data_IF_051099461988
#
_entry.id   IF_051099461988
#
_cell.length_a   1.000
_cell.length_b   1.000
_cell.length_c   1.000
_cell.angle_alpha   90.00
_cell.angle_beta   90.00
_cell.angle_gamma   90.00
#
_symmetry.space_group_name_H-M   'P 1'
#
loop_
_entity.id
_entity.type
_entity.pdbx_description
1 polymer ?
#
# COMPACT_ATOMS: atom_id res chain seq x y z
N UNK A 1 -14.77 41.57 -5.31
CA UNK A 1 -14.70 39.99 -5.17
C UNK A 1 -14.31 40.38 -3.98
N UNK A 2 -15.17 39.41 -2.47
CA UNK A 2 -14.28 39.48 -1.09
C UNK A 2 -13.66 38.26 -1.31
N UNK A 3 -13.33 38.55 -0.06
CA UNK A 3 -11.71 37.71 0.90
C UNK A 3 -12.43 36.20 0.95
N UNK A 4 -13.87 36.23 1.35
CA UNK A 4 -14.51 34.79 1.30
C UNK A 4 -14.75 34.01 0.52
N UNK A 5 -14.79 34.57 -1.05
CA UNK A 5 -14.92 33.34 -2.23
C UNK A 5 -13.44 33.03 -2.53
N UNK A 6 -12.47 33.54 -2.62
CA UNK A 6 -11.05 33.24 -2.47
C UNK A 6 -10.82 32.30 -1.37
N UNK A 7 -11.11 32.18 -0.12
CA UNK A 7 -10.83 31.32 1.07
C UNK A 7 -12.06 29.47 0.69
N UNK A 8 -13.17 30.05 0.00
CA UNK A 8 -14.60 28.82 -0.38
C UNK A 8 -13.85 27.70 -1.24
N UNK A 9 -12.66 28.63 -2.48
CA UNK A 9 -12.87 28.12 -3.48
C UNK A 9 -11.01 27.51 -3.59
N UNK A 10 -10.32 27.74 -2.47
CA UNK A 10 -9.34 27.13 -2.06
C UNK A 10 -9.58 25.80 -0.92
N UNK A 11 -10.22 26.00 -0.25
CA UNK A 11 -10.79 24.72 0.73
C UNK A 11 -11.02 23.83 -0.55
N UNK A 12 -12.17 24.01 -1.23
CA UNK A 12 -12.64 22.87 -1.78
C UNK A 12 -12.10 22.41 -2.93
N UNK A 13 -10.67 23.37 -3.60
CA UNK A 13 -9.47 22.37 -4.53
C UNK A 13 -8.40 21.87 -3.70
N UNK A 14 -8.55 22.10 -2.47
CA UNK A 14 -7.52 21.56 -1.40
C UNK A 14 -7.80 20.16 -0.89
N UNK A 15 -9.59 20.20 -0.85
CA UNK A 15 -10.66 19.20 -0.18
C UNK A 15 -10.35 17.77 -1.16
N UNK A 16 -10.33 18.70 -2.65
CA UNK A 16 -10.32 17.42 -4.22
C UNK A 16 -9.11 17.17 -4.17
N UNK A 17 -7.72 17.59 -4.10
CA UNK A 17 -6.38 17.03 -4.08
C UNK A 17 -6.17 16.07 -3.09
N UNK A 18 -6.85 16.14 -1.97
CA UNK A 18 -6.46 15.31 -0.62
C UNK A 18 -7.11 14.01 -1.01
N UNK A 19 -8.80 13.92 -1.58
CA UNK A 19 -9.51 13.17 -1.85
C UNK A 19 -8.79 12.43 -2.95
N UNK A 20 -8.20 12.96 -3.65
CA UNK A 20 -7.73 11.83 -4.70
C UNK A 20 -6.19 11.25 -4.41
N UNK A 21 -5.65 12.16 -3.41
CA UNK A 21 -4.18 11.64 -2.99
C UNK A 21 -4.36 10.12 -1.74
N UNK A 22 -5.72 10.54 -1.51
CA UNK A 22 -5.70 9.56 0.11
C UNK A 22 -6.89 8.22 -0.40
N UNK A 23 -7.76 8.40 -1.45
CA UNK A 23 -8.46 7.74 -1.78
C UNK A 23 -8.16 6.52 -1.95
N UNK A 24 -8.26 4.97 -1.47
CA UNK A 24 -8.25 3.84 -2.47
C UNK A 24 -8.63 3.44 -3.28
N UNK A 25 -8.46 3.07 -4.88
CA UNK A 25 -9.15 2.62 -5.85
C UNK A 25 -9.65 1.70 -4.94
N UNK A 26 -9.31 0.42 -4.73
CA UNK A 26 -9.83 -0.89 -4.42
C UNK A 26 -9.45 -1.03 -2.90
N UNK A 27 -10.38 -1.75 -2.36
CA UNK A 27 -10.16 -2.39 -0.69
C UNK A 27 -10.44 -3.94 -0.31
N UNK A 28 -9.97 -4.21 0.72
CA UNK A 28 -9.79 -5.80 0.66
C UNK A 28 -9.97 -5.68 2.21
N UNK A 29 -10.27 -6.94 2.86
CA UNK A 29 -10.17 -6.99 4.52
C UNK A 29 -8.80 -7.82 4.86
N UNK A 30 -8.11 -8.71 4.35
CA UNK A 30 -7.10 -9.01 3.91
C UNK A 30 -6.13 -9.59 2.82
N UNK A 31 -4.87 -9.00 2.54
CA UNK A 31 -4.31 -9.25 1.49
C UNK A 31 -4.61 -11.24 1.14
N UNK A 32 -4.89 -12.45 1.57
CA UNK A 32 -5.40 -13.22 1.11
C UNK A 32 -6.94 -13.04 0.43
N UNK A 33 -7.47 -11.90 0.61
CA UNK A 33 -8.72 -11.76 -0.23
C UNK A 33 -8.78 -11.62 -1.45
N UNK A 34 -7.54 -11.23 -1.87
CA UNK A 34 -7.20 -10.51 -3.13
C UNK A 34 -6.55 -11.42 -4.36
N UNK A 35 -7.85 -12.00 -5.27
CA UNK A 35 -7.20 -13.09 -6.12
C UNK A 35 -6.72 -12.56 -7.23
N UNK A 36 -5.95 -13.07 -8.10
CA UNK A 36 -5.24 -13.03 -9.29
C UNK A 36 -6.54 -12.49 -10.54
N UNK A 37 -7.77 -13.21 -10.36
CA UNK A 37 -8.41 -12.31 -10.80
C UNK A 37 -9.04 -11.06 -10.56
N UNK A 38 -8.86 -10.61 -9.78
CA UNK A 38 -9.35 -8.86 -9.28
C UNK A 38 -8.02 -8.57 -9.35
N UNK A 39 -6.44 -9.01 -9.35
CA UNK A 39 -5.65 -7.95 -10.21
C UNK A 39 -5.87 -7.54 -11.58
N UNK A 40 -6.23 -8.84 -12.30
CA UNK A 40 -6.58 -8.50 -13.45
C UNK A 40 -7.47 -7.59 -13.99
N UNK A 41 -8.75 -7.82 -13.28
CA UNK A 41 -9.43 -6.90 -12.90
C UNK A 41 -9.69 -5.46 -12.94
N UNK A 42 -8.54 -5.06 -12.25
CA UNK A 42 -7.67 -3.75 -11.64
C UNK A 42 -7.32 -2.81 -12.65
N UNK A 43 -6.48 -4.10 -14.00
CA UNK A 43 -5.80 -3.71 -15.05
C UNK A 43 -4.04 -4.06 -14.69
N UNK A 44 -4.22 -4.73 -13.51
CA UNK A 44 -2.68 -4.39 -12.93
C UNK A 44 -1.98 -6.09 -13.98
N UNK A 45 -0.59 -5.72 -13.45
CA UNK A 45 0.55 -7.10 -14.25
C UNK A 45 1.18 -7.55 -12.95
N UNK A 46 1.69 -6.46 -11.86
CA UNK A 46 2.48 -6.75 -10.94
C UNK A 46 2.09 -6.69 -9.55
N UNK A 47 2.21 -6.86 -8.76
CA UNK A 47 1.95 -6.38 -7.00
C UNK A 47 3.48 -5.53 -6.71
N UNK A 48 2.93 -4.56 -6.00
CA UNK A 48 3.84 -3.69 -4.99
C UNK A 48 3.51 -4.60 -3.14
N UNK A 49 3.70 -4.95 -2.32
CA UNK A 49 3.31 -5.31 -1.53
C UNK A 49 4.49 -4.92 -0.49
N UNK A 50 3.22 -4.28 0.94
CA UNK A 50 4.05 -3.69 1.73
C UNK A 50 4.05 -4.94 2.99
N UNK A 51 4.42 -4.48 4.04
CA UNK A 51 4.82 -6.02 4.95
C UNK A 51 4.37 -5.71 6.25
N UNK A 52 4.52 -4.18 7.07
CA UNK A 52 3.77 -4.29 8.10
C UNK A 52 2.43 -4.02 8.37
N UNK A 53 1.63 -4.88 9.14
CA UNK A 53 0.03 -5.13 9.81
C UNK A 53 -0.11 -5.17 8.38
N UNK A 54 0.05 -5.62 7.01
CA UNK A 54 -0.33 -5.97 5.97
C UNK A 54 -0.40 -7.70 5.48
N UNK A 55 1.18 -8.09 5.78
CA UNK A 55 1.30 -9.33 6.17
C UNK A 55 1.78 -10.41 7.34
N UNK A 56 2.22 -9.09 8.20
CA UNK A 56 2.58 -9.21 8.96
C UNK A 56 2.48 -8.02 10.32
N UNK A 57 2.35 -8.66 11.59
CA UNK A 57 1.90 -7.49 12.55
C UNK A 57 3.50 -6.56 12.62
N UNK A 58 3.03 -4.94 12.67
CA UNK A 58 3.98 -4.18 12.94
C UNK A 58 5.41 -4.86 13.78
N UNK A 59 6.85 -4.90 13.16
CA UNK A 59 7.88 -5.16 13.60
C UNK A 59 8.07 -6.72 14.03
N UNK A 60 7.39 -7.12 13.75
CA UNK A 60 7.77 -8.72 13.42
C UNK A 60 7.67 -9.38 12.59
N UNK A 61 8.78 -10.74 12.84
CA UNK A 61 8.35 -11.53 11.77
C UNK A 61 7.27 -12.82 11.87
N UNK A 62 5.92 -12.64 12.58
CA UNK A 62 5.02 -13.36 12.89
C UNK A 62 3.93 -13.43 11.16
N UNK A 63 4.35 -14.03 10.43
CA UNK A 63 3.73 -13.52 9.32
C UNK A 63 1.82 -14.36 9.23
N UNK A 64 1.13 -13.66 8.62
CA UNK A 64 -0.04 -13.83 8.39
C UNK A 64 0.05 -15.70 7.33
N UNK A 65 -0.82 -16.26 8.71
CA UNK A 65 -0.98 -17.83 8.24
C UNK A 65 -1.94 -17.71 6.55
N UNK A 66 -0.99 -18.65 5.45
CA UNK A 66 -1.73 -18.33 4.48
C UNK A 66 -0.79 -17.35 3.38
N UNK A 67 -0.10 -16.82 3.78
CA UNK A 67 0.33 -15.49 2.74
C UNK A 67 1.58 -16.58 1.91
N UNK A 68 2.27 -17.63 2.32
CA UNK A 68 2.95 -18.14 1.51
C UNK A 68 2.18 -19.44 0.30
N UNK A 69 1.09 -19.65 1.17
CA UNK A 69 0.27 -20.23 -0.24
C UNK A 69 -0.53 -19.08 -1.41
N UNK A 70 -0.98 -18.26 -0.86
CA UNK A 70 -0.89 -16.85 -1.18
C UNK A 70 0.03 -16.12 -2.50
N UNK A 71 1.36 -16.34 -1.95
CA UNK A 71 2.67 -15.94 -2.84
C UNK A 71 2.33 -17.06 -3.74
N UNK A 72 2.24 -18.22 -3.79
CA UNK A 72 2.33 -19.36 -4.66
C UNK A 72 1.15 -19.41 -5.53
N UNK A 73 -0.07 -18.70 -5.32
CA UNK A 73 -0.83 -18.78 -5.57
C UNK A 73 -0.70 -17.37 -7.36
N UNK A 74 -0.14 -16.17 -6.93
CA UNK A 74 0.27 -15.63 -7.85
C UNK A 74 1.42 -15.60 -8.37
N UNK A 75 2.53 -16.15 -8.16
CA UNK A 75 3.60 -16.38 -8.98
C UNK A 75 2.88 -18.02 -10.04
N UNK A 76 2.04 -19.15 -9.60
CA UNK A 76 1.36 -19.78 -10.69
C UNK A 76 0.86 -18.76 -11.75
N UNK A 77 -0.37 -18.14 -11.48
CA UNK A 77 -1.04 -17.12 -11.91
C UNK A 77 0.47 -16.56 -13.03
N UNK A 78 1.24 -15.99 -12.62
CA UNK A 78 2.08 -15.26 -13.93
C UNK A 78 2.37 -13.82 -13.21
N UNK A 79 2.15 -13.41 -12.27
CA UNK A 79 1.48 -11.74 -11.69
C UNK A 79 2.71 -11.79 -10.40
N UNK A 80 4.11 -10.93 -11.07
CA UNK A 80 5.28 -10.69 -10.04
C UNK A 80 4.58 -9.93 -8.91
N UNK A 81 5.09 -10.78 -7.57
CA UNK A 81 5.51 -9.60 -6.57
C UNK A 81 6.46 -9.20 -5.93
N UNK A 82 6.05 -7.96 -5.52
CA UNK A 82 7.81 -6.84 -5.47
C UNK A 82 7.32 -6.86 -3.85
N UNK A 83 8.32 -6.41 -2.79
CA UNK A 83 7.95 -6.02 -1.43
C UNK A 83 8.41 -4.76 -1.46
N UNK A 84 7.29 -3.76 -1.07
CA UNK A 84 7.78 -2.72 -0.99
C UNK A 84 7.93 -1.73 0.56
N UNK A 85 8.95 -1.82 1.38
CA UNK A 85 8.73 -1.18 2.51
C UNK A 85 9.57 -0.01 3.19
N UNK A 86 9.28 0.65 3.58
CA UNK A 86 9.96 1.77 4.45
C UNK A 86 11.29 1.55 5.44
N UNK A 87 10.95 -0.14 5.60
CA UNK A 87 11.88 -0.55 6.90
C UNK A 87 13.29 -0.85 6.01
N UNK A 88 14.07 -0.77 7.08
CA UNK A 88 15.66 -0.71 6.34
C UNK A 88 16.24 -2.52 5.74
N UNK A 89 17.47 -2.58 5.41
CA UNK A 89 17.50 -3.82 4.63
C UNK A 89 17.21 -5.31 5.88
N UNK A 90 18.20 -4.78 6.99
CA UNK A 90 17.75 -5.50 7.85
C UNK A 90 16.55 -5.88 8.53
N UNK A 91 15.83 -5.62 8.14
CA UNK A 91 14.41 -6.07 8.18
C UNK A 91 13.59 -6.55 6.69
N UNK A 92 13.61 -5.99 5.90
CA UNK A 92 12.95 -6.61 4.58
C UNK A 92 13.70 -8.10 3.80
N UNK A 93 15.24 -7.91 4.09
CA UNK A 93 15.98 -8.44 3.80
C UNK A 93 16.04 -10.04 3.75
N UNK A 94 15.73 -10.55 5.09
CA UNK A 94 15.60 -11.49 5.81
C UNK A 94 14.14 -11.92 5.03
N UNK A 95 13.26 -11.18 5.39
CA UNK A 95 11.85 -11.37 4.84
C UNK A 95 11.66 -11.27 3.28
N UNK A 96 12.18 -11.17 2.37
CA UNK A 96 12.17 -11.34 1.09
C UNK A 96 12.58 -12.40 0.91
N UNK A 97 14.02 -12.69 1.31
CA UNK A 97 14.78 -14.48 1.09
C UNK A 97 14.02 -15.18 1.64
N UNK A 98 12.83 -15.24 2.69
CA UNK A 98 12.21 -16.03 3.00
C UNK A 98 11.11 -16.76 2.19
N UNK A 99 10.45 -15.26 1.36
CA UNK A 99 9.69 -15.40 0.53
C UNK A 99 9.83 -15.82 -0.85
N UNK A 100 11.20 -15.53 -1.56
CA UNK A 100 11.50 -15.57 -2.25
C UNK A 100 11.39 -14.18 -3.35
N UNK A 101 10.96 -12.95 -2.84
CA UNK A 101 10.67 -11.97 -3.38
C UNK A 101 11.85 -10.87 -3.67
N UNK A 102 11.56 -10.38 -4.92
CA UNK A 102 12.74 -8.61 -4.73
C UNK A 102 12.11 -7.63 -4.07
N UNK A 103 12.81 -7.16 -3.57
CA UNK A 103 12.21 -5.78 -2.56
C UNK A 103 12.73 -4.47 -2.66
N UNK A 104 12.03 -3.58 -2.42
CA UNK A 104 12.80 -2.15 -2.39
C UNK A 104 12.70 -2.01 -0.65
N UNK A 105 13.43 -1.51 -0.26
CA UNK A 105 13.87 -1.35 1.40
C UNK A 105 13.74 0.07 1.49
N UNK A 106 13.92 1.02 2.36
CA UNK A 106 14.07 2.07 2.77
C UNK A 106 12.85 2.83 1.41
N UNK A 107 12.36 2.84 1.04
CA UNK A 107 11.13 3.14 0.15
C UNK A 107 10.81 4.58 0.27
N UNK A 108 10.48 5.07 1.33
CA UNK A 108 10.20 6.62 1.57
C UNK A 108 8.81 6.81 1.31
N UNK A 109 7.46 6.04 1.41
CA UNK A 109 6.72 6.33 1.22
C UNK A 109 6.41 7.07 2.14
N UNK A 110 5.25 8.35 2.40
CA UNK A 110 4.40 8.56 0.77
C UNK A 110 4.97 9.12 -0.48
N UNK A 111 6.19 9.41 -0.22
CA UNK A 111 6.79 9.54 -1.75
C UNK A 111 7.09 8.60 -2.91
N UNK A 112 6.63 9.09 -4.07
CA UNK A 112 6.32 7.98 -5.19
C UNK A 112 7.50 6.74 -5.72
N UNK A 113 9.12 7.51 -5.30
CA UNK A 113 10.07 6.70 -5.83
C UNK A 113 10.46 5.57 -5.49
N UNK A 114 9.89 4.73 -4.40
CA UNK A 114 10.50 3.40 -4.05
C UNK A 114 9.28 2.73 -4.51
N UNK A 115 8.27 3.38 -5.10
CA UNK A 115 7.32 2.69 -6.28
C UNK A 115 7.58 2.21 -7.43
N UNK A 116 7.97 3.50 -8.55
CA UNK A 116 8.65 3.45 -9.49
C UNK A 116 10.14 2.88 -9.53
N UNK A 117 10.20 2.24 -8.50
CA UNK A 117 11.92 1.89 -8.46
C UNK A 117 11.33 0.17 -8.90
N UNK A 118 10.55 0.28 -7.67
CA UNK A 118 9.76 -1.63 -7.75
C UNK A 118 8.99 -1.74 -9.57
N UNK A 119 8.71 -0.62 -10.03
CA UNK A 119 7.74 -1.01 -11.42
C UNK A 119 9.21 -1.48 -12.06
N UNK A 120 10.08 -0.40 -12.18
CA UNK A 120 11.29 -0.80 -13.12
C UNK A 120 11.96 -2.07 -13.07
N UNK A 121 11.84 -2.45 -11.49
CA UNK A 121 12.85 -3.55 -11.04
C UNK A 121 11.77 -4.66 -11.89
N UNK A 122 10.51 -4.61 -12.04
CA UNK A 122 10.23 -5.69 -12.39
C UNK A 122 9.27 -5.45 -14.16
N UNK A 123 10.13 -4.30 -14.63
CA UNK A 123 9.98 -4.32 -16.19
C UNK A 123 8.36 -4.18 -16.26
N UNK A 124 7.56 -3.24 -15.49
CA UNK A 124 6.19 -2.83 -15.81
C UNK A 124 6.10 -1.53 -15.54
N UNK A 125 4.81 -1.33 -16.79
CA UNK A 125 4.48 0.12 -16.35
C UNK A 125 4.20 0.83 -15.18
N UNK A 126 4.48 1.79 -14.78
CA UNK A 126 4.03 2.09 -12.83
C UNK A 126 2.22 2.38 -12.77
N UNK A 127 1.49 2.58 -13.69
CA UNK A 127 0.02 2.46 -13.85
C UNK A 127 -0.35 0.82 -14.21
N UNK A 128 0.66 0.11 -14.30
CA UNK A 128 0.13 -1.68 -14.26
C UNK A 128 0.23 -2.59 -12.78
N UNK A 129 1.47 -1.39 -11.70
CA UNK A 129 1.74 -1.88 -10.50
C UNK A 129 0.63 -1.84 -9.32
N UNK A 130 -0.19 -2.75 -8.89
CA UNK A 130 -1.18 -2.00 -7.55
C UNK A 130 -0.24 -2.34 -6.44
N UNK A 131 -0.60 -1.35 -6.06
CA UNK A 131 0.08 -1.18 -4.32
C UNK A 131 -0.80 -1.75 -3.17
N UNK A 132 -0.73 -2.85 -2.72
CA UNK A 132 -1.64 -3.35 -1.76
C UNK A 132 -0.21 -3.20 -0.38
N UNK A 133 -1.49 -2.32 0.67
CA UNK A 133 -0.73 -1.98 2.02
C UNK A 133 -1.80 -1.38 2.58
N UNK A 134 -1.72 -1.36 4.31
CA UNK A 134 -2.60 -0.96 4.84
C UNK A 134 -2.78 1.02 4.84
N UNK A 135 -1.86 1.10 4.97
CA UNK A 135 -1.57 2.94 5.17
C UNK A 135 -1.86 4.03 4.34
N UNK A 136 -3.36 4.72 4.57
CA UNK A 136 -3.39 5.91 3.59
C UNK A 136 -2.71 6.70 3.41
N UNK A 137 -1.93 7.34 4.55
CA UNK A 137 -1.03 8.33 4.48
C UNK A 137 0.16 7.78 3.84
N UNK A 138 0.67 6.34 3.67
CA UNK A 138 2.17 5.96 3.11
C UNK A 138 1.52 5.15 1.91
N UNK A 139 1.16 4.22 1.85
CA UNK A 139 1.37 3.25 0.53
C UNK A 139 -0.12 3.61 -0.57
N UNK A 140 -1.24 3.75 0.05
CA UNK A 140 -1.97 4.55 -0.82
C UNK A 140 -1.89 6.14 -1.40
N UNK A 141 -0.88 6.99 -0.92
CA UNK A 141 -0.52 7.96 -1.04
C UNK A 141 0.67 8.28 -1.99
N UNK A 142 1.34 7.53 -1.71
CA UNK A 142 2.40 6.88 -2.54
C UNK A 142 2.22 6.30 -4.14
N UNK A 143 1.31 5.55 -4.44
CA UNK A 143 0.55 4.42 -5.13
C UNK A 143 -0.28 5.76 -6.30
N UNK A 144 -1.20 6.62 -5.47
CA UNK A 144 -1.75 7.69 -5.93
C UNK A 144 -0.74 8.73 -6.58
N UNK A 145 0.32 9.28 -6.24
CA UNK A 145 0.86 10.12 -6.22
C UNK A 145 1.89 9.77 -7.58
N UNK A 146 2.42 8.66 -8.34
CA UNK A 146 3.18 7.87 -9.24
C UNK A 146 2.06 7.35 -10.38
N UNK A 147 0.44 7.22 -10.20
CA UNK A 147 -0.52 6.65 -10.66
C UNK A 147 0.06 4.81 -10.61
N UNK A 148 0.17 4.36 -9.68
CA UNK A 148 0.07 2.90 -9.71
C UNK A 148 -1.45 3.09 -8.74
N UNK A 149 -1.86 1.57 -9.14
CA UNK A 149 -2.92 1.10 -8.67
C UNK A 149 -3.57 1.26 -6.75
N UNK A 150 -3.80 2.06 -6.36
CA UNK A 150 -4.02 2.08 -4.79
C UNK A 150 -4.97 1.05 -4.55
N UNK A 151 -4.31 0.36 -3.50
CA UNK A 151 -5.15 -1.26 -2.86
C UNK A 151 -5.17 -0.85 -1.57
N UNK A 152 -5.68 -0.91 -0.65
CA UNK A 152 -5.72 -0.50 0.35
C UNK A 152 -6.63 -1.98 1.11
N UNK A 153 -5.48 -2.66 2.48
CA UNK A 153 -6.03 -4.00 3.00
C UNK A 153 -6.07 -3.47 4.03
N UNK A 154 -6.68 -3.82 4.66
CA UNK A 154 -7.44 -3.26 6.03
C UNK A 154 -6.24 -3.83 7.43
N UNK A 155 -5.88 -3.26 8.32
CA UNK A 155 -4.27 -3.75 8.86
C UNK A 155 -5.09 -4.35 9.61
N UNK A 156 -4.13 -5.81 10.05
CA UNK A 156 -4.15 -6.42 10.78
C UNK A 156 -4.68 -6.27 12.11
N UNK A 157 -5.37 -7.24 12.97
CA UNK A 157 -5.99 -7.34 14.40
C UNK A 157 -4.78 -7.71 14.95
N UNK A 158 -3.63 -6.90 15.18
CA UNK A 158 -2.60 -6.97 16.02
C UNK A 158 -2.29 -6.09 17.17
N UNK A 159 -1.26 -6.68 18.32
CA UNK A 159 -0.98 -5.48 19.46
C UNK A 159 -0.15 -4.99 18.64
N UNK A 160 0.30 -3.65 18.44
CA UNK A 160 1.79 -3.19 17.81
C UNK A 160 2.55 -3.11 19.04
N UNK A 161 3.88 -2.83 18.64
CA UNK A 161 4.88 -2.50 19.16
C UNK A 161 4.73 -0.74 19.52
N UNK A 162 3.86 -0.19 18.51
CA UNK A 162 3.69 1.75 19.14
C UNK A 162 2.60 1.38 19.07
N UNK A 163 1.92 1.24 20.27
CA UNK A 163 0.60 1.65 20.00
C UNK A 163 -0.13 2.59 19.55
N UNK A 164 0.33 3.83 20.57
CA UNK A 164 0.69 5.40 20.75
C UNK A 164 0.56 5.97 18.95
N UNK A 165 1.17 5.51 18.60
CA UNK A 165 1.65 5.89 17.01
C UNK A 165 0.47 5.51 16.31
N UNK A 166 0.15 3.99 16.67
CA UNK A 166 -1.31 3.48 15.49
C UNK A 166 -2.40 3.73 15.76
N UNK A 167 -2.84 4.74 17.20
CA UNK A 167 -3.64 5.08 17.47
C UNK A 167 -4.10 6.68 17.20
N UNK A 168 -2.81 7.41 17.13
CA UNK A 168 -2.78 8.79 16.01
C UNK A 168 -3.13 8.51 14.75
N UNK A 169 -2.57 7.45 14.28
CA UNK A 169 -2.65 7.27 12.77
C UNK A 169 -4.10 7.07 12.10
N UNK A 170 -4.94 5.95 13.10
CA UNK A 170 -6.33 5.32 13.38
C UNK A 170 -6.94 7.14 13.12
N UNK A 171 -6.94 7.89 14.39
CA UNK A 171 -7.60 8.90 14.13
C UNK A 171 -7.60 9.78 13.21
N UNK A 172 -6.57 9.98 12.41
CA UNK A 172 -6.31 10.88 11.19
C UNK A 172 -6.93 10.29 9.64
N UNK A 173 -6.58 8.54 9.85
CA UNK A 173 -7.72 7.73 9.03
C UNK A 173 -9.24 7.42 8.97
N UNK A 174 -9.42 7.52 10.28
CA UNK A 174 -10.66 7.61 10.20
C UNK A 174 -11.44 8.27 9.46
N UNK A 175 -11.62 9.48 9.12
CA UNK A 175 -12.27 10.37 8.37
C UNK A 175 -12.55 9.82 6.73
N UNK A 176 -11.20 9.17 6.39
CA UNK A 176 -10.88 8.80 5.15
C UNK A 176 -11.69 7.35 5.40
N UNK A 177 -11.70 6.50 6.13
CA UNK A 177 -11.80 5.24 6.02
C UNK A 177 -13.29 5.53 6.13
N UNK A 178 -14.36 5.95 6.67
CA UNK A 178 -15.63 6.61 6.97
C UNK A 178 -16.24 6.97 5.26
N UNK A 179 -15.41 7.32 4.56
CA UNK A 179 -15.96 7.35 3.01
C UNK A 179 -15.72 6.66 2.32
N UNK A 180 -15.39 5.49 2.56
CA UNK A 180 -15.03 3.94 1.78
C UNK A 180 -15.68 2.94 1.69
#
# INVERSE_FOLDING_TARGET
MSALSFEKTGRSHLRSIMENELMPKYRFHSVLDVTPEDIRKMGARAIGLDIDNTIAPDGTFKFLKGVEHWLDTMRKAGIPVIIISNGTVFRVGPIAKKFGLPYVCVAAKPKPKGLLRAAAKLGVPIEKLAMLGDQIFSDIKAANRCGAIAVRIDPMPAKSLYPHYYAWKAKREEPIICLL
#
